data_IF_424062756694
#
_entry.id   IF_424062756694
#
_cell.length_a   1.000
_cell.length_b   1.000
_cell.length_c   1.000
_cell.angle_alpha   90.00
_cell.angle_beta   90.00
_cell.angle_gamma   90.00
#
_symmetry.space_group_name_H-M   'P 1'
#
loop_
_entity.id
_entity.type
_entity.pdbx_description
1 polymer ?
#
# COMPACT_ATOMS: atom_id res chain seq x y z
N UNK A 1 22.48 -0.10 5.60
CA UNK A 1 20.66 0.26 5.71
C UNK A 1 20.30 -0.73 4.43
N UNK A 2 21.00 -1.13 3.40
CA UNK A 2 19.85 -1.70 2.34
C UNK A 2 18.96 -2.97 2.77
N UNK A 3 20.10 -4.01 3.65
CA UNK A 3 19.38 -5.28 4.72
C UNK A 3 17.87 -5.26 5.38
N UNK A 4 18.23 -4.08 6.26
CA UNK A 4 16.94 -3.40 6.71
C UNK A 4 15.59 -3.52 5.81
N UNK A 5 15.87 -2.23 4.73
CA UNK A 5 14.49 -2.51 4.07
C UNK A 5 14.37 -3.70 3.07
N UNK A 6 14.97 -4.88 2.85
CA UNK A 6 14.92 -5.49 2.53
C UNK A 6 14.05 -6.46 3.73
N UNK A 7 14.49 -6.67 4.92
CA UNK A 7 13.92 -7.38 5.78
C UNK A 7 12.43 -6.89 6.36
N UNK A 8 12.82 -5.55 6.02
CA UNK A 8 11.26 -4.66 6.38
C UNK A 8 10.29 -4.77 4.84
N UNK A 9 10.99 -4.88 3.84
CA UNK A 9 10.27 -5.34 2.84
C UNK A 9 9.65 -6.78 3.20
N UNK A 10 10.04 -7.57 2.99
CA UNK A 10 9.20 -9.22 3.84
C UNK A 10 8.91 -9.09 4.65
N UNK A 11 8.78 -8.61 5.91
CA UNK A 11 8.28 -8.57 7.20
C UNK A 11 6.61 -8.02 6.91
N UNK A 12 6.77 -7.01 6.02
CA UNK A 12 5.59 -5.81 5.81
C UNK A 12 4.56 -6.92 4.61
N UNK A 13 5.26 -7.80 3.54
CA UNK A 13 4.76 -8.48 3.04
C UNK A 13 3.80 -9.45 3.71
N UNK A 14 4.46 -10.49 4.52
CA UNK A 14 3.95 -11.26 5.28
C UNK A 14 2.61 -10.65 6.42
N UNK A 15 3.09 -9.51 6.70
CA UNK A 15 2.00 -8.71 7.54
C UNK A 15 1.20 -8.03 7.05
N UNK A 16 1.17 -7.68 5.57
CA UNK A 16 0.20 -7.27 4.86
C UNK A 16 -0.89 -8.53 4.38
N UNK A 17 -0.37 -9.89 3.67
CA UNK A 17 -0.99 -11.07 3.88
C UNK A 17 -1.85 -11.73 5.05
N UNK A 18 -1.47 -11.58 6.31
CA UNK A 18 -2.17 -11.85 7.66
C UNK A 18 -3.35 -10.25 7.30
N UNK A 19 -2.82 -9.12 6.99
CA UNK A 19 -3.54 -8.14 7.15
C UNK A 19 -4.86 -8.17 6.58
N UNK A 20 -5.18 -9.05 5.13
CA UNK A 20 -6.04 -9.13 4.76
C UNK A 20 -6.95 -9.94 5.07
N UNK A 21 -6.68 -11.14 6.27
CA UNK A 21 -7.65 -11.99 6.84
C UNK A 21 -8.00 -11.36 8.08
N UNK A 22 -7.66 -9.68 8.40
CA UNK A 22 -8.19 -9.08 9.54
C UNK A 22 -9.60 -8.75 9.72
N UNK A 23 -10.36 -8.99 9.00
CA UNK A 23 -11.83 -8.61 8.97
C UNK A 23 -12.81 -9.56 9.14
N UNK A 24 -12.17 -10.90 8.11
CA UNK A 24 -12.77 -12.29 8.13
C UNK A 24 -12.52 -12.44 9.94
N UNK A 25 -11.11 -12.44 10.35
CA UNK A 25 -11.43 -13.08 11.51
C UNK A 25 -11.94 -11.97 12.77
N UNK A 26 -11.90 -10.88 12.52
CA UNK A 26 -12.97 -9.65 13.77
C UNK A 26 -13.43 -8.95 12.97
N UNK A 27 -14.83 -9.48 12.78
CA UNK A 27 -15.99 -8.87 11.66
C UNK A 27 -16.56 -7.83 12.80
N UNK A 28 -15.98 -6.16 12.53
CA UNK A 28 -15.76 -5.34 13.32
C UNK A 28 -15.60 -3.76 12.97
N UNK A 29 -16.33 -2.44 13.18
CA UNK A 29 -16.04 -1.79 11.93
C UNK A 29 -15.00 -1.16 12.16
N UNK A 30 -14.66 -1.07 13.57
CA UNK A 30 -13.30 -0.37 13.40
C UNK A 30 -12.29 -1.03 12.46
N UNK A 31 -11.97 -2.66 12.29
CA UNK A 31 -10.98 -3.00 11.43
C UNK A 31 -11.46 -2.83 10.23
N UNK A 32 -12.60 -2.75 10.03
CA UNK A 32 -13.07 -2.61 8.58
C UNK A 32 -12.59 -1.09 8.04
N UNK A 33 -12.04 -0.17 8.87
CA UNK A 33 -11.47 1.11 8.00
C UNK A 33 -9.99 0.97 7.67
N UNK A 34 -9.29 -0.40 8.30
CA UNK A 34 -7.70 -0.47 8.32
C UNK A 34 -7.71 -1.95 7.69
N UNK A 35 -9.00 -2.93 7.50
CA UNK A 35 -8.62 -4.20 6.92
C UNK A 35 -9.69 -4.24 5.78
N UNK A 36 -9.35 -4.59 4.99
CA UNK A 36 -10.15 -4.77 3.31
C UNK A 36 -11.33 -6.05 3.71
N UNK A 37 -12.56 -4.93 3.15
CA UNK A 37 -13.69 -5.31 3.85
C UNK A 37 -14.40 -6.55 2.53
N UNK A 38 -13.92 -6.15 1.56
CA UNK A 38 -14.37 -6.64 -0.18
C UNK A 38 -13.35 -7.24 -1.00
N UNK A 39 -13.19 -7.63 -2.26
CA UNK A 39 -12.12 -8.06 -2.91
C UNK A 39 -12.28 -7.02 -4.05
N UNK A 40 -13.00 -5.98 -3.85
CA UNK A 40 -12.61 -4.55 -5.01
C UNK A 40 -10.98 -4.11 -4.52
N UNK A 41 -10.84 -3.26 -5.66
CA UNK A 41 -9.44 -3.11 -5.87
C UNK A 41 -9.05 -1.90 -4.99
N UNK A 42 -10.29 -1.41 -4.74
CA UNK A 42 -9.84 0.15 -3.64
C UNK A 42 -9.58 -1.16 -1.94
N UNK A 43 -10.44 -1.39 -1.78
CA UNK A 43 -10.34 -2.11 -0.45
C UNK A 43 -8.75 -2.86 -0.11
N UNK A 44 -8.28 -3.56 -1.60
CA UNK A 44 -6.94 -3.90 -1.46
C UNK A 44 -5.68 -2.84 -0.98
N UNK A 45 -5.76 -1.81 -1.54
CA UNK A 45 -4.96 -0.45 -1.78
C UNK A 45 -4.63 -0.22 -0.22
N UNK A 46 -5.86 -0.71 0.95
CA UNK A 46 -4.81 -0.57 1.95
C UNK A 46 -4.31 -1.82 2.90
N UNK A 47 -3.92 -2.63 1.87
CA UNK A 47 -2.51 -3.46 2.47
C UNK A 47 -1.08 -2.99 1.83
N UNK A 48 -1.38 -1.78 0.65
CA UNK A 48 0.19 -0.75 0.45
C UNK A 48 0.00 0.16 1.36
N UNK A 49 -0.97 0.71 2.61
CA UNK A 49 -1.10 1.77 3.22
C UNK A 49 -0.43 1.45 4.34
N UNK A 50 -1.20 0.74 5.00
CA UNK A 50 -1.61 0.48 7.11
C UNK A 50 -0.18 -0.38 7.12
N UNK A 51 -0.12 -1.46 6.77
CA UNK A 51 1.25 -2.34 6.82
C UNK A 51 2.55 -1.71 6.43
N UNK A 52 2.50 -0.93 5.51
CA UNK A 52 4.09 0.14 5.03
C UNK A 52 4.56 0.99 7.19
N UNK A 53 3.24 1.25 7.46
CA UNK A 53 3.34 2.60 8.09
C UNK A 53 4.33 2.18 9.42
N UNK A 54 4.08 0.73 10.00
CA UNK A 54 4.89 0.32 10.86
C UNK A 54 6.36 0.31 10.76
N UNK A 55 6.26 -0.15 9.38
CA UNK A 55 8.26 0.07 8.46
C UNK A 55 8.75 0.81 8.73
N UNK A 56 8.13 1.86 8.35
CA UNK A 56 8.54 3.63 8.18
C UNK A 56 9.03 3.67 9.47
N UNK A 57 7.82 3.85 10.01
CA UNK A 57 7.95 4.28 11.72
C UNK A 57 9.26 3.84 12.44
N UNK A 58 9.57 2.45 12.23
CA UNK A 58 10.77 1.74 12.75
C UNK A 58 12.32 1.74 12.08
N UNK A 59 11.72 1.62 10.73
CA UNK A 59 13.61 2.48 9.74
C UNK A 59 13.32 4.12 10.34
N UNK A 60 12.57 5.07 10.28
CA UNK A 60 12.64 6.19 10.53
C UNK A 60 13.43 6.45 11.51
N UNK A 61 12.70 5.45 12.98
CA UNK A 61 13.54 5.88 14.04
C UNK A 61 14.79 5.51 14.24
N UNK A 62 14.84 4.36 13.67
CA UNK A 62 16.34 3.47 13.80
C UNK A 62 17.51 4.45 13.07
N UNK A 63 17.32 5.25 11.95
CA UNK A 63 18.45 5.61 10.50
C UNK A 63 18.17 7.09 11.75
N UNK A 64 17.15 7.66 11.99
CA UNK A 64 16.99 9.13 12.11
C UNK A 64 17.26 10.26 11.25
N UNK A 65 17.08 9.69 9.65
CA UNK A 65 16.95 10.81 8.67
C UNK A 65 16.13 10.69 8.34
N UNK A 66 15.39 12.11 7.56
CA UNK A 66 14.52 13.28 7.15
C UNK A 66 14.25 12.14 5.97
N UNK A 67 14.98 11.70 5.25
CA UNK A 67 14.95 10.88 4.04
C UNK A 67 14.07 9.47 3.89
N UNK A 68 14.45 9.01 5.18
CA UNK A 68 13.78 7.79 5.35
C UNK A 68 12.27 7.65 5.04
N UNK A 69 12.02 8.92 5.77
CA UNK A 69 10.30 8.91 5.64
C UNK A 69 9.90 9.99 4.45
N UNK A 70 10.84 10.63 3.68
CA UNK A 70 10.38 11.29 2.31
C UNK A 70 10.25 9.88 1.67
N UNK A 71 11.17 9.00 1.53
CA UNK A 71 11.34 8.14 0.53
C UNK A 71 10.02 7.42 1.17
N UNK A 72 9.64 6.34 2.24
CA UNK A 72 8.22 5.52 2.35
C UNK A 72 7.21 6.67 1.85
N UNK A 73 6.88 7.82 2.34
CA UNK A 73 5.88 8.60 2.19
C UNK A 73 5.62 8.89 0.90
N UNK A 74 6.71 8.78 -0.53
CA UNK A 74 6.86 8.82 -1.73
C UNK A 74 6.25 7.19 -2.25
N UNK A 75 6.91 6.24 -1.57
CA UNK A 75 6.79 4.68 -1.67
C UNK A 75 5.13 4.56 -1.98
N UNK A 76 4.30 4.85 -0.74
CA UNK A 76 2.65 5.11 -0.12
C UNK A 76 1.96 5.62 -1.22
N UNK A 77 2.47 6.43 -1.77
CA UNK A 77 1.76 7.13 -2.88
C UNK A 77 1.80 6.56 -4.60
N UNK A 78 2.84 6.12 -4.69
CA UNK A 78 3.33 5.78 -5.89
C UNK A 78 2.41 4.24 -6.19
N UNK A 79 2.80 3.18 -4.88
CA UNK A 79 2.38 2.15 -4.86
C UNK A 79 0.73 1.52 -5.42
N UNK A 80 -0.17 2.49 -4.97
CA UNK A 80 -1.51 2.62 -5.08
C UNK A 80 -1.71 2.89 -6.91
N UNK A 81 -1.26 3.51 -7.67
CA UNK A 81 -1.09 3.55 -8.76
C UNK A 81 -0.75 2.66 -9.92
N UNK A 82 0.34 2.26 -9.19
CA UNK A 82 1.45 1.12 -10.13
C UNK A 82 0.15 -0.29 -9.93
N UNK A 83 -0.41 -0.37 -8.83
CA UNK A 83 -1.11 -1.45 -8.62
C UNK A 83 -2.40 -1.51 -9.70
N UNK A 84 -3.34 -0.29 -9.43
CA UNK A 84 -4.27 0.29 -9.90
C UNK A 84 -3.92 -0.05 -11.87
N UNK A 85 -2.68 0.49 -12.09
CA UNK A 85 -2.37 0.84 -13.63
C UNK A 85 -2.26 -0.74 -14.23
N UNK A 86 -1.45 -1.46 -13.30
CA UNK A 86 -1.02 -2.30 -13.65
C UNK A 86 -2.64 -4.07 -13.80
N UNK A 87 -2.97 -3.72 -12.57
CA UNK A 87 -4.21 -4.74 -12.42
C UNK A 87 -5.25 -4.52 -13.58
N UNK A 88 -5.86 -3.30 -13.99
CA UNK A 88 -6.42 -3.32 -15.06
C UNK A 88 -5.74 -3.39 -16.34
N UNK A 89 -4.50 -3.43 -16.75
CA UNK A 89 -4.17 -3.28 -17.69
C UNK A 89 -4.03 -5.07 -18.11
N UNK A 90 -3.91 -5.80 -16.87
CA UNK A 90 -4.19 -7.25 -16.82
C UNK A 90 -5.34 -8.24 -17.10
N UNK A 91 -6.54 -7.07 -15.97
CA UNK A 91 -7.64 -7.78 -15.81
C UNK A 91 -8.45 -7.38 -16.86
N UNK A 92 -8.76 -6.16 -17.30
CA UNK A 92 -9.37 -5.24 -18.36
C UNK A 92 -8.60 -5.43 -20.12
N UNK A 93 -7.26 -5.42 -20.16
CA UNK A 93 -6.86 -5.25 -21.03
C UNK A 93 -6.42 -6.92 -22.17
N UNK A 94 -6.28 -7.99 -21.01
CA UNK A 94 -5.63 -9.43 -21.33
C UNK A 94 -6.40 -10.36 -21.12
N UNK A 95 -7.37 -9.72 -20.35
CA UNK A 95 -8.40 -10.93 -19.45
C UNK A 95 -7.74 -12.13 -18.47
N UNK A 96 -6.88 -11.31 -18.18
CA UNK A 96 -6.36 -12.18 -16.91
C UNK A 96 -6.83 -11.58 -15.75
N UNK A 97 -7.51 -12.77 -14.80
CA UNK A 97 -8.25 -12.45 -13.51
C UNK A 97 -7.64 -14.00 -13.12
N UNK A 98 -6.65 -13.85 -12.22
CA UNK A 98 -6.67 -15.23 -11.15
C UNK A 98 -6.34 -14.53 -9.42
N UNK A 99 -6.58 -15.83 -8.87
CA UNK A 99 -5.84 -15.40 -7.34
C UNK A 99 -4.21 -15.42 -7.76
N UNK A 100 -3.58 -15.81 -7.91
CA UNK A 100 -2.01 -16.30 -8.31
C UNK A 100 -1.64 -15.25 -8.68
N UNK A 101 -2.27 -14.50 -9.73
CA UNK A 101 -2.20 -13.16 -10.42
C UNK A 101 -2.22 -12.02 -9.38
N UNK A 102 -3.27 -11.61 -8.74
CA UNK A 102 -3.21 -10.84 -7.43
C UNK A 102 -2.26 -10.95 -6.39
N UNK A 103 -2.16 -12.09 -5.95
CA UNK A 103 -0.80 -12.46 -4.95
C UNK A 103 0.23 -11.74 -5.64
N UNK A 104 0.81 -12.33 -6.91
CA UNK A 104 1.99 -12.00 -7.33
C UNK A 104 1.86 -10.28 -7.58
N UNK A 105 1.18 -9.51 -7.87
CA UNK A 105 0.56 -8.78 -8.54
C UNK A 105 1.23 -7.71 -7.47
N UNK A 106 0.83 -8.51 -5.92
CA UNK A 106 0.78 -7.48 -4.64
C UNK A 106 2.04 -7.41 -4.15
N UNK A 107 2.49 -8.67 -4.60
CA UNK A 107 4.09 -8.97 -3.69
C UNK A 107 5.02 -8.21 -4.78
N UNK A 108 5.15 -7.76 -6.17
CA UNK A 108 5.84 -7.01 -6.87
C UNK A 108 5.88 -5.75 -6.29
N UNK A 109 4.50 -5.75 -6.34
CA UNK A 109 4.35 -3.48 -6.56
C UNK A 109 4.33 -3.18 -4.85
N UNK A 110 4.84 -4.12 -3.38
CA UNK A 110 5.66 -4.20 -2.41
C UNK A 110 7.13 -4.37 -2.50
N UNK A 111 7.76 -5.17 -3.09
CA UNK A 111 9.10 -4.87 -3.96
C UNK A 111 9.23 -3.68 -4.36
N UNK A 112 8.98 -2.99 -5.36
CA UNK A 112 9.15 -2.03 -6.05
C UNK A 112 8.83 -0.94 -4.97
N UNK A 113 8.31 -0.91 -4.75
CA UNK A 113 7.71 0.52 -3.37
C UNK A 113 9.15 0.48 -2.58
N UNK A 114 9.84 -0.61 -1.96
CA UNK A 114 10.73 -1.05 -0.62
C UNK A 114 11.24 -0.44 -1.27
N UNK A 115 11.91 -0.96 -2.85
CA UNK A 115 13.43 -0.70 -3.75
C UNK A 115 13.06 1.19 -3.93
N UNK A 116 12.08 1.45 -4.28
CA UNK A 116 12.15 2.96 -4.73
C UNK A 116 12.29 3.86 -3.37
N UNK A 117 11.75 3.32 -1.75
CA UNK A 117 11.69 4.65 -1.01
C UNK A 117 13.50 4.17 0.04
N UNK A 118 13.82 3.05 -0.60
CA UNK A 118 15.55 2.85 -0.42
C UNK A 118 15.95 3.47 -1.09
N UNK A 119 15.95 3.81 -2.77
CA UNK A 119 16.75 4.79 -3.39
C UNK A 119 16.45 6.13 -2.99
N UNK A 120 15.17 6.48 -2.59
CA UNK A 120 14.83 7.82 -2.46
C UNK A 120 15.54 7.94 -1.09
N UNK A 121 15.44 7.29 -0.70
CA UNK A 121 16.49 7.24 1.24
C UNK A 121 17.76 7.98 0.83
N UNK A 122 18.33 6.93 -0.08
CA UNK A 122 19.71 6.90 -0.30
C UNK A 122 19.67 8.63 -1.51
N UNK A 123 19.27 8.66 -2.06
CA UNK A 123 19.86 9.78 -2.62
C UNK A 123 18.85 11.17 -2.55
N UNK A 124 17.88 11.10 -1.20
CA UNK A 124 17.80 12.49 -0.47
C UNK A 124 16.75 13.51 -1.51
N UNK A 125 16.48 12.94 -2.82
CA UNK A 125 15.72 13.66 -3.68
C UNK A 125 14.27 14.12 -3.41
N UNK A 126 13.18 13.21 -2.63
CA UNK A 126 12.39 13.56 -2.17
C UNK A 126 12.01 14.26 -1.00
N UNK A 127 13.23 15.00 0.00
CA UNK A 127 13.48 15.40 1.21
C UNK A 127 13.14 16.99 1.30
N UNK A 128 12.66 17.66 -0.08
CA UNK A 128 12.39 18.62 -0.27
C UNK A 128 10.86 18.76 -0.04
N UNK A 129 10.39 17.78 -0.82
CA UNK A 129 8.47 17.42 -0.53
C UNK A 129 8.32 16.75 0.73
N UNK A 130 9.09 16.43 1.87
CA UNK A 130 8.31 16.12 3.18
C UNK A 130 7.07 16.44 3.72
N UNK A 131 7.01 17.44 3.69
CA UNK A 131 5.80 18.16 3.90
C UNK A 131 4.61 18.32 3.18
N UNK A 132 4.42 18.30 1.41
CA UNK A 132 3.21 17.97 0.72
C UNK A 132 2.93 16.41 0.93
N UNK A 133 4.28 15.71 0.59
CA UNK A 133 4.07 14.08 0.91
C UNK A 133 3.82 13.64 1.42
N UNK A 134 3.95 14.28 3.12
CA UNK A 134 3.05 13.97 4.65
C UNK A 134 2.03 14.02 4.03
N UNK A 135 1.26 15.62 3.83
CA UNK A 135 -0.22 16.28 3.48
C UNK A 135 -0.77 15.34 2.58
N UNK A 136 -0.19 14.79 1.23
CA UNK A 136 -0.95 13.91 0.31
C UNK A 136 -1.11 12.23 0.83
N UNK A 137 -0.02 11.84 1.86
CA UNK A 137 -0.36 10.70 2.07
C UNK A 137 -1.40 10.34 2.97
N UNK A 138 -1.33 11.39 4.18
CA UNK A 138 -2.62 12.16 4.94
C UNK A 138 -3.70 12.11 4.48
N UNK A 139 -3.99 12.96 3.08
CA UNK A 139 -5.52 12.79 2.70
C UNK A 139 -5.55 11.41 2.20
N UNK A 140 -4.70 10.43 1.57
CA UNK A 140 -5.29 9.26 0.77
C UNK A 140 -5.25 8.30 1.80
N UNK A 141 -5.04 8.86 3.48
CA UNK A 141 -5.29 7.31 4.12
C UNK A 141 -6.84 8.18 4.73
N UNK A 142 -7.09 9.28 4.21
CA UNK A 142 -8.44 9.56 5.10
C UNK A 142 -9.19 8.95 3.91
N UNK A 143 -9.25 8.90 2.88
CA UNK A 143 -10.10 8.61 1.56
C UNK A 143 -10.20 7.32 1.29
N UNK A 144 -8.83 6.22 2.10
CA UNK A 144 -9.19 4.76 2.46
C UNK A 144 -10.34 4.95 3.37
N UNK A 145 -10.44 5.49 4.69
CA UNK A 145 -11.06 4.90 5.25
C UNK A 145 -12.59 5.75 5.17
N UNK A 146 -12.90 6.62 3.91
CA UNK A 146 -13.80 7.72 4.20
C UNK A 146 -14.84 6.65 2.75
N UNK A 147 -14.16 6.21 2.31
CA UNK A 147 -14.94 5.41 0.96
C UNK A 147 -15.17 3.65 1.55
N UNK A 148 -14.41 3.68 2.21
CA UNK A 148 -14.78 1.97 3.55
C UNK A 148 -16.57 2.50 3.91
N UNK A 149 -16.88 3.78 4.44
CA UNK A 149 -17.85 4.19 4.83
C UNK A 149 -18.92 4.50 4.06
N UNK A 150 -18.71 4.99 2.42
CA UNK A 150 -19.84 6.06 1.79
C UNK A 150 -18.89 5.31 0.33
N UNK A 151 -19.06 4.31 0.01
CA UNK A 151 -18.94 3.38 -1.47
C UNK A 151 -19.29 4.20 -2.42
N UNK A 152 -18.56 4.70 -3.30
CA UNK A 152 -18.96 5.02 -4.97
C UNK A 152 -19.34 3.74 -5.67
N UNK A 153 -20.22 4.03 -6.74
CA UNK A 153 -20.52 3.39 -7.87
C UNK A 153 -19.89 3.64 -8.64
N UNK A 154 -18.14 2.91 -8.69
CA UNK A 154 -17.21 3.26 -9.53
C UNK A 154 -16.81 1.72 -10.03
N UNK A 155 -15.83 1.22 -10.53
CA UNK A 155 -15.59 -0.20 -11.09
C UNK A 155 -14.57 -0.21 -9.83
N UNK A 156 -13.43 0.47 -9.86
CA UNK A 156 -12.56 0.54 -8.58
C UNK A 156 -12.76 0.17 -7.29
N UNK A 157 -14.35 0.21 -6.51
CA UNK A 157 -14.82 0.24 -5.45
C UNK A 157 -15.99 -0.47 -5.54
N UNK A 158 -16.09 -1.82 -6.73
CA UNK A 158 -16.57 -2.84 -6.67
C UNK A 158 -15.50 -3.96 -6.90
N UNK A 159 -16.56 -5.36 -5.99
CA UNK A 159 -16.08 -6.46 -6.33
C UNK A 159 -15.80 -6.56 -7.55
N UNK A 160 -14.85 -7.28 -8.23
CA UNK A 160 -15.01 -8.30 -9.41
C UNK A 160 -16.31 -9.08 -9.89
N UNK A 161 -16.81 -8.71 -10.75
CA UNK A 161 -18.09 -9.80 -11.32
C UNK A 161 -17.52 -10.92 -11.39
N UNK A 162 -18.43 -12.13 -10.41
CA UNK A 162 -17.92 -13.72 -10.33
C UNK A 162 -18.56 -14.28 -11.58
#
# INVERSE_FOLDING_TARGET
>A
MKKWFVFAGLATICLGCLWHFLYTWWDHALVALFAPIDESVWEHLKLLYWPVIPAALILGRKFGRRSVWSGFLCAMLLMPLGMIAVYYTLAAGFGLDSLVLHIGLYILIMICGFVLAYHLTESRKADRWLGELLMITAIYGCALVFFTLAVPELPIFLPPAK
#
